data_IF_756546537796
#
_entry.id   IF_756546537796
#
_cell.length_a   1.000
_cell.length_b   1.000
_cell.length_c   1.000
_cell.angle_alpha   90.00
_cell.angle_beta   90.00
_cell.angle_gamma   90.00
#
_symmetry.space_group_name_H-M   'P 1'
#
loop_
_entity.id
_entity.type
_entity.pdbx_description
1 polymer ?
#
# COMPACT_ATOMS: atom_id res chain seq x y z
N UNK A 1 -13.21 -1.64 -18.88
CA UNK A 1 -12.07 -1.94 -19.07
C UNK A 1 -10.93 -2.50 -18.05
N UNK A 2 -10.18 -3.35 -18.24
CA UNK A 2 -8.84 -4.10 -17.34
C UNK A 2 -7.79 -3.05 -17.12
N UNK A 3 -7.45 -2.78 -15.91
CA UNK A 3 -5.75 -2.33 -15.77
C UNK A 3 -5.02 -3.19 -14.94
N UNK A 4 -3.54 -3.47 -15.19
CA UNK A 4 -2.71 -3.90 -14.28
C UNK A 4 -2.09 -2.42 -13.83
N UNK A 5 -1.93 -1.99 -12.55
CA UNK A 5 -1.32 -0.80 -12.43
C UNK A 5 0.35 -1.08 -11.91
N UNK A 6 0.58 -2.44 -12.04
CA UNK A 6 1.73 -2.70 -11.78
C UNK A 6 3.13 -3.17 -13.59
N UNK A 7 1.98 -2.39 -14.58
CA UNK A 7 2.62 -2.47 -15.96
C UNK A 7 3.51 -1.32 -15.91
N UNK A 8 4.04 -1.29 -16.98
CA UNK A 8 4.99 -0.40 -17.81
C UNK A 8 3.98 0.85 -18.15
N UNK A 9 5.68 1.97 -17.75
CA UNK A 9 4.66 3.51 -17.74
C UNK A 9 4.04 3.22 -19.34
N UNK A 10 4.53 2.78 -20.41
CA UNK A 10 3.80 3.41 -21.63
C UNK A 10 2.20 2.54 -21.66
N UNK A 11 2.05 1.19 -20.83
CA UNK A 11 0.88 0.76 -20.99
C UNK A 11 -0.04 1.42 -20.04
N UNK A 12 0.14 2.07 -18.85
CA UNK A 12 -0.46 2.56 -18.33
C UNK A 12 -1.29 4.14 -18.91
N UNK A 13 0.23 4.58 -19.36
CA UNK A 13 -0.44 5.89 -20.33
C UNK A 13 -1.80 5.59 -21.51
N UNK A 14 -1.34 4.09 -21.87
CA UNK A 14 -2.47 4.08 -23.18
C UNK A 14 -3.58 3.61 -22.54
N UNK A 15 -3.85 2.95 -21.25
CA UNK A 15 -5.00 2.40 -20.80
C UNK A 15 -5.43 4.10 -20.31
N UNK A 16 -5.15 5.38 -19.42
CA UNK A 16 -5.12 5.93 -19.73
C UNK A 16 -6.18 6.81 -20.42
N UNK A 17 -5.61 6.70 -21.52
CA UNK A 17 -5.88 7.34 -23.53
C UNK A 17 -7.16 6.87 -23.70
N UNK A 18 -7.52 5.02 -23.28
CA UNK A 18 -8.84 4.34 -23.42
C UNK A 18 -9.71 4.97 -22.54
N UNK A 19 -9.03 5.04 -21.29
CA UNK A 19 -10.17 5.62 -20.28
C UNK A 19 -10.88 7.22 -20.76
N UNK A 20 -9.86 8.04 -21.02
CA UNK A 20 -10.43 9.56 -21.62
C UNK A 20 -11.09 9.24 -22.82
N UNK A 21 -10.76 8.22 -23.91
CA UNK A 21 -11.74 7.83 -24.91
C UNK A 21 -13.17 7.33 -24.58
N UNK A 22 -13.74 7.40 -23.61
CA UNK A 22 -15.01 6.87 -23.28
C UNK A 22 -16.17 8.16 -22.64
N UNK A 23 -14.96 9.21 -21.89
CA UNK A 23 -15.89 10.51 -21.58
C UNK A 23 -15.46 11.74 -21.59
N UNK A 24 -14.30 11.94 -22.02
CA UNK A 24 -13.42 12.85 -22.63
C UNK A 24 -12.43 13.21 -21.36
N UNK A 25 -12.92 13.29 -20.01
CA UNK A 25 -12.55 13.62 -19.05
C UNK A 25 -12.39 12.55 -17.64
N UNK A 26 -11.47 12.83 -16.78
CA UNK A 26 -11.99 12.04 -15.54
C UNK A 26 -12.33 13.27 -14.55
N UNK A 27 -13.12 12.78 -13.68
CA UNK A 27 -13.26 13.64 -12.52
C UNK A 27 -12.90 13.25 -11.32
N UNK A 28 -12.73 12.20 -10.95
CA UNK A 28 -12.57 11.34 -10.00
C UNK A 28 -11.29 10.43 -9.92
N UNK A 29 -10.13 10.18 -9.60
CA UNK A 29 -9.47 8.92 -9.73
C UNK A 29 -9.31 8.49 -8.27
N UNK A 30 -9.71 7.11 -7.88
CA UNK A 30 -9.04 6.58 -7.00
C UNK A 30 -8.19 5.30 -7.15
N UNK A 31 -6.92 5.64 -6.27
CA UNK A 31 -5.93 4.62 -6.49
C UNK A 31 -6.16 4.23 -5.01
N UNK A 32 -6.73 2.63 -5.95
CA UNK A 32 -7.23 1.67 -5.05
C UNK A 32 -6.39 0.36 -4.68
N UNK A 33 -5.94 0.05 -5.75
CA UNK A 33 -5.46 -1.14 -6.11
C UNK A 33 -3.80 -1.41 -5.01
N UNK A 34 -3.95 -2.41 -3.99
CA UNK A 34 -2.70 -2.41 -3.26
C UNK A 34 -2.92 -3.51 -3.24
N UNK A 35 -1.40 -4.17 -2.43
CA UNK A 35 -1.38 -5.57 -1.95
C UNK A 35 -0.03 -5.15 -1.06
N UNK A 36 -0.10 -6.08 -0.19
CA UNK A 36 1.12 -5.97 0.87
C UNK A 36 1.81 -7.80 0.98
N UNK A 37 3.24 -8.04 0.54
CA UNK A 37 4.31 -8.82 1.12
C UNK A 37 3.76 -9.30 2.42
N UNK A 38 3.52 -10.56 3.14
CA UNK A 38 3.93 -11.04 4.65
C UNK A 38 5.36 -11.85 4.71
N UNK A 39 6.09 -10.52 4.79
CA UNK A 39 7.62 -11.27 4.95
C UNK A 39 8.12 -10.44 6.08
N UNK A 40 9.09 -10.70 6.71
CA UNK A 40 9.89 -9.95 7.74
C UNK A 40 10.66 -9.33 7.04
N UNK A 41 11.42 -7.87 7.37
CA UNK A 41 12.27 -7.04 6.50
C UNK A 41 14.04 -6.96 6.79
N UNK A 42 13.96 -8.75 7.35
CA UNK A 42 15.52 -9.02 7.09
C UNK A 42 15.54 -9.91 5.98
N UNK A 43 14.12 -10.79 5.94
CA UNK A 43 14.03 -12.09 4.91
C UNK A 43 13.52 -11.36 3.56
N UNK A 44 12.97 -10.13 3.54
CA UNK A 44 12.28 -9.57 2.31
C UNK A 44 13.32 -9.36 1.22
N UNK A 45 13.45 -9.62 0.27
CA UNK A 45 14.29 -9.40 -0.94
C UNK A 45 14.45 -8.15 -1.33
N UNK A 46 14.94 -7.26 -1.62
CA UNK A 46 15.46 -5.84 -2.59
C UNK A 46 13.95 -6.14 -3.84
N UNK A 47 13.82 -7.00 -4.57
CA UNK A 47 13.04 -7.66 -5.83
C UNK A 47 11.20 -7.17 -5.05
N UNK A 48 11.15 -7.84 -3.78
CA UNK A 48 9.94 -8.22 -3.17
C UNK A 48 9.48 -6.54 -2.91
N UNK A 49 10.65 -5.66 -2.27
CA UNK A 49 10.44 -4.00 -1.78
C UNK A 49 9.53 -3.57 -3.28
N UNK A 50 10.56 -4.04 -4.38
CA UNK A 50 10.10 -3.22 -5.72
C UNK A 50 9.26 -3.56 -6.70
N UNK A 51 8.43 -5.46 -5.91
CA UNK A 51 7.83 -5.61 -6.61
C UNK A 51 6.13 -4.73 -5.60
N UNK A 52 6.29 -4.80 -4.39
CA UNK A 52 5.33 -4.30 -3.84
C UNK A 52 4.95 -2.69 -4.03
N UNK A 53 6.03 -1.72 -4.32
CA UNK A 53 6.28 -0.49 -4.57
C UNK A 53 5.91 -0.22 -5.96
N UNK A 54 5.94 -1.30 -7.07
CA UNK A 54 5.45 -1.08 -8.39
C UNK A 54 4.30 -1.18 -8.62
N UNK A 55 3.32 -1.92 -7.26
CA UNK A 55 1.94 -1.65 -7.35
C UNK A 55 1.02 -0.19 -6.71
N UNK A 56 2.07 -0.15 -5.06
CA UNK A 56 1.65 0.52 -4.54
C UNK A 56 1.74 1.92 -4.53
N UNK A 57 2.75 2.30 -5.53
CA UNK A 57 3.40 3.46 -5.27
C UNK A 57 3.08 3.92 -6.92
N UNK A 58 4.25 3.10 -7.82
CA UNK A 58 4.58 3.47 -8.99
C UNK A 58 3.13 3.71 -10.08
N UNK A 59 2.53 2.58 -9.86
CA UNK A 59 1.56 2.52 -10.82
C UNK A 59 0.73 3.70 -10.38
N UNK A 60 -0.24 3.87 -8.99
CA UNK A 60 -1.07 5.07 -9.17
C UNK A 60 -0.17 6.43 -9.48
N UNK A 61 1.14 6.77 -9.53
CA UNK A 61 2.22 7.69 -9.50
C UNK A 61 1.93 7.80 -10.92
N UNK A 62 2.34 6.98 -11.73
CA UNK A 62 1.90 7.17 -13.44
C UNK A 62 0.60 7.19 -13.93
N UNK A 63 -0.49 6.60 -13.28
CA UNK A 63 -1.95 6.69 -13.96
C UNK A 63 -2.18 8.56 -13.20
N UNK A 64 -1.81 8.54 -12.07
CA UNK A 64 -2.50 9.93 -11.80
C UNK A 64 -1.26 11.12 -12.92
N UNK A 65 -0.34 10.84 -13.24
CA UNK A 65 0.55 12.10 -13.95
C UNK A 65 0.05 11.66 -15.11
N UNK A 66 -0.41 10.99 -15.73
CA UNK A 66 -1.05 10.11 -17.58
C UNK A 66 -2.27 11.23 -17.25
N UNK A 67 -3.09 11.53 -15.92
CA UNK A 67 -4.30 11.65 -16.39
C UNK A 67 -4.86 13.50 -15.96
N UNK A 68 -3.40 13.77 -14.98
CA UNK A 68 -3.17 15.31 -14.64
C UNK A 68 -3.45 16.00 -15.52
N UNK A 69 -2.53 16.03 -16.99
CA UNK A 69 -3.01 16.84 -17.56
C UNK A 69 -4.33 17.75 -18.20
N UNK A 70 -5.13 16.75 -18.15
CA UNK A 70 -6.66 17.26 -17.74
C UNK A 70 -7.17 17.80 -16.62
N UNK A 71 -6.40 17.27 -15.72
CA UNK A 71 -7.27 17.79 -14.26
C UNK A 71 -6.36 19.12 -13.88
N UNK A 72 -7.21 20.58 -14.25
CA UNK A 72 -6.88 21.60 -14.07
C UNK A 72 -6.54 22.30 -12.54
N UNK A 73 -5.43 22.37 -12.30
CA UNK A 73 -4.63 22.48 -10.74
C UNK A 73 -3.88 23.62 -10.70
N UNK A 74 -5.13 24.33 -10.22
CA UNK A 74 -4.67 26.00 -10.12
C UNK A 74 -2.99 26.22 -9.59
N UNK A 75 -1.87 25.94 -10.16
CA UNK A 75 -0.65 26.22 -9.51
C UNK A 75 -0.83 27.57 -8.62
N UNK A 76 -1.32 27.43 -7.47
CA UNK A 76 -0.66 27.96 -6.21
C UNK A 76 0.29 27.64 -5.16
N UNK A 77 1.44 28.30 -5.20
CA UNK A 77 2.45 27.96 -4.14
C UNK A 77 3.75 26.62 -4.62
N UNK A 78 4.72 27.66 -3.97
CA UNK A 78 5.77 26.79 -4.19
C UNK A 78 5.45 25.07 -4.37
N UNK A 79 6.07 24.35 -5.32
CA UNK A 79 5.91 22.92 -5.28
C UNK A 79 7.03 22.07 -4.30
N UNK A 80 6.33 21.65 -3.10
CA UNK A 80 7.01 20.56 -2.59
C UNK A 80 7.32 19.54 -3.20
N UNK A 81 8.09 18.87 -4.05
CA UNK A 81 8.34 17.86 -5.18
C UNK A 81 7.69 16.37 -4.10
N UNK A 82 7.03 16.23 -4.99
CA UNK A 82 5.90 14.88 -4.30
C UNK A 82 6.66 13.74 -4.55
N UNK A 83 7.64 13.41 -5.30
CA UNK A 83 7.79 12.25 -5.47
C UNK A 83 9.47 12.29 -4.21
N UNK A 84 10.09 13.40 -3.78
CA UNK A 84 11.02 13.63 -2.89
C UNK A 84 9.94 13.06 -1.54
N UNK A 85 9.05 14.16 -1.53
CA UNK A 85 8.58 13.99 0.30
C UNK A 85 7.66 12.41 0.26
N UNK A 86 7.82 11.81 -0.99
CA UNK A 86 6.98 10.19 -0.51
C UNK A 86 8.09 10.00 -0.53
N UNK A 87 9.28 9.54 -1.10
CA UNK A 87 10.70 8.86 -0.57
C UNK A 87 10.76 8.77 0.53
N UNK A 88 10.49 9.97 1.24
CA UNK A 88 11.35 10.56 2.92
C UNK A 88 10.53 9.77 3.40
N UNK A 89 8.91 9.88 3.07
CA UNK A 89 7.55 9.31 4.32
C UNK A 89 8.10 7.92 3.90
N UNK A 90 8.33 6.95 2.91
CA UNK A 90 8.18 5.77 3.02
C UNK A 90 9.73 5.12 3.55
N UNK A 91 10.70 5.83 3.39
CA UNK A 91 12.20 5.31 4.27
C UNK A 91 11.67 5.61 5.93
N UNK A 92 11.05 6.66 6.44
CA UNK A 92 10.73 6.82 8.04
C UNK A 92 9.81 6.05 8.32
N UNK A 93 8.69 5.52 7.40
CA UNK A 93 8.33 4.59 7.92
C UNK A 93 8.61 3.07 8.06
N UNK A 94 9.58 2.43 7.16
CA UNK A 94 10.31 1.56 6.90
C UNK A 94 11.19 1.33 8.01
N UNK A 95 11.71 2.85 8.43
CA UNK A 95 12.65 2.33 9.52
C UNK A 95 11.92 2.45 10.75
N UNK A 96 10.97 2.79 11.38
CA UNK A 96 9.80 2.66 12.30
C UNK A 96 9.29 1.36 12.35
N UNK A 97 9.12 0.70 11.68
CA UNK A 97 8.51 -0.80 11.60
C UNK A 97 9.51 -1.73 11.59
N UNK A 98 10.84 -1.67 11.35
CA UNK A 98 11.95 -2.42 11.28
C UNK A 98 12.50 -2.54 12.96
N UNK A 99 11.89 -1.44 13.38
CA UNK A 99 12.61 -0.76 14.75
C UNK A 99 11.38 -1.68 15.38
N UNK A 100 10.25 -2.19 15.37
CA UNK A 100 9.13 -2.96 16.38
C UNK A 100 9.51 -4.38 15.89
N UNK A 101 9.50 -4.70 14.18
CA UNK A 101 9.70 -6.04 14.60
C UNK A 101 11.24 -6.44 14.93
N UNK A 102 12.47 -5.30 14.75
CA UNK A 102 13.46 -6.07 15.97
C UNK A 102 13.12 -6.22 17.65
N UNK A 103 11.90 -5.11 18.16
CA UNK A 103 11.86 -5.46 19.08
C UNK A 103 10.91 -6.50 19.76
N UNK A 104 10.56 -7.22 19.08
CA UNK A 104 9.79 -8.56 18.96
C UNK A 104 10.60 -9.68 18.85
N UNK A 105 11.61 -9.71 17.96
CA UNK A 105 12.24 -10.94 17.62
C UNK A 105 13.64 -10.49 18.72
N UNK A 106 13.72 -9.60 19.07
CA UNK A 106 14.83 -9.71 20.08
C UNK A 106 14.92 -8.47 20.88
N UNK A 107 13.89 -9.05 22.03
CA UNK A 107 13.50 -8.53 23.00
C UNK A 107 14.51 -7.99 23.86
N UNK A 108 15.12 -7.38 23.95
CA UNK A 108 16.55 -6.25 25.25
C UNK A 108 14.80 -5.99 25.98
N UNK A 109 14.47 -6.60 27.24
CA UNK A 109 14.53 -6.09 28.15
C UNK A 109 13.71 -4.70 28.27
N UNK A 110 12.16 -4.89 28.13
CA UNK A 110 11.67 -3.30 28.46
C UNK A 110 10.89 -2.76 27.39
N UNK A 111 10.51 -2.90 26.40
CA UNK A 111 9.67 -2.10 25.52
C UNK A 111 8.35 -3.02 24.75
N UNK A 112 7.01 -2.32 25.22
CA UNK A 112 6.05 -2.47 24.57
C UNK A 112 5.84 -1.48 23.65
N UNK A 113 5.08 -2.36 22.38
CA UNK A 113 4.84 -1.82 21.14
C UNK A 113 3.71 -1.60 21.00
N UNK A 114 2.45 -1.06 21.18
CA UNK A 114 1.36 -1.03 20.85
C UNK A 114 0.92 -0.07 19.48
N UNK A 115 0.22 -0.71 18.27
CA UNK A 115 -0.58 0.27 17.54
C UNK A 115 -1.46 -0.92 16.68
N UNK A 116 -2.59 -1.43 16.34
CA UNK A 116 -2.75 -1.84 14.97
C UNK A 116 -3.64 -1.06 14.02
N UNK A 117 -3.73 -0.72 12.79
CA UNK A 117 -5.36 -0.47 12.04
C UNK A 117 -4.68 -1.38 11.11
N UNK A 118 -5.78 -1.98 10.74
CA UNK A 118 -6.59 -2.34 8.82
C UNK A 118 -7.52 -2.32 8.80
N UNK A 119 -8.40 -2.12 7.50
CA UNK A 119 -9.78 -2.20 6.73
C UNK A 119 -9.91 -3.64 6.91
N UNK A 120 -11.28 -4.12 6.95
CA UNK A 120 -11.56 -4.96 6.05
C UNK A 120 -11.60 -5.19 4.81
N UNK A 121 -11.12 -6.11 3.76
CA UNK A 121 -11.24 -5.86 2.52
C UNK A 121 -12.01 -7.35 2.04
N UNK A 122 -12.51 -7.67 1.09
CA UNK A 122 -12.77 -8.58 0.28
C UNK A 122 -11.96 -9.66 -0.19
N UNK A 123 -10.60 -8.99 -0.44
CA UNK A 123 -9.48 -10.06 -0.68
C UNK A 123 -8.53 -10.80 0.40
N UNK A 124 -8.84 -10.56 2.00
CA UNK A 124 -8.40 -11.15 2.89
C UNK A 124 -6.86 -10.51 3.21
N UNK A 125 -6.61 -9.95 2.82
CA UNK A 125 -5.03 -9.32 2.90
C UNK A 125 -3.93 -10.02 4.11
N UNK A 126 -4.70 -10.18 4.85
CA UNK A 126 -4.75 -11.18 6.34
C UNK A 126 -4.24 -12.57 6.21
N UNK A 127 -5.20 -12.78 4.87
CA UNK A 127 -5.29 -14.55 4.60
C UNK A 127 -4.07 -14.90 3.67
N UNK A 128 -3.20 -13.98 2.96
CA UNK A 128 -2.45 -14.55 2.16
C UNK A 128 -1.25 -14.93 2.84
N UNK A 129 -0.45 -16.19 2.12
CA UNK A 129 0.62 -17.40 2.82
C UNK A 129 1.56 -15.92 3.37
N UNK A 130 2.48 -16.47 3.71
CA UNK A 130 3.76 -16.01 4.49
C UNK A 130 4.48 -15.73 2.97
N UNK A 131 4.97 -14.77 2.44
CA UNK A 131 6.11 -14.97 1.77
C UNK A 131 7.69 -16.01 2.38
N UNK A 132 7.65 -17.31 1.90
CA UNK A 132 8.94 -17.98 2.65
C UNK A 132 10.03 -17.32 1.65
N UNK A 133 11.11 -17.46 2.65
CA UNK A 133 12.51 -16.73 1.90
C UNK A 133 13.24 -17.62 1.24
N UNK A 134 14.06 -17.81 0.37
CA UNK A 134 14.89 -18.90 -0.92
C UNK A 134 15.95 -19.83 0.62
N UNK A 135 15.84 -19.33 1.66
CA UNK A 135 16.95 -19.63 2.66
C UNK A 135 16.69 -19.17 4.55
N UNK A 136 15.55 -20.13 4.65
CA UNK A 136 14.85 -19.99 5.37
C UNK A 136 15.94 -20.56 6.91
N UNK A 137 15.82 -19.74 7.80
CA UNK A 137 16.43 -19.81 9.33
C UNK A 137 15.20 -20.41 10.22
N UNK A 138 15.51 -21.63 10.70
CA UNK A 138 14.41 -22.89 11.01
C UNK A 138 14.04 -22.52 12.45
N UNK A 139 15.10 -21.59 13.21
CA UNK A 139 15.05 -21.17 14.84
C UNK A 139 14.11 -19.77 14.31
N UNK A 140 14.49 -18.95 14.15
CA UNK A 140 13.76 -17.91 13.51
C UNK A 140 12.04 -17.76 12.80
N UNK A 141 12.21 -18.75 12.00
CA UNK A 141 10.64 -18.36 11.30
C UNK A 141 9.82 -19.25 12.04
N UNK A 142 10.03 -20.14 12.91
CA UNK A 142 9.28 -20.86 14.24
C UNK A 142 8.22 -19.72 14.90
N UNK A 143 9.65 -18.30 15.30
CA UNK A 143 8.66 -17.75 16.64
C UNK A 143 7.95 -15.95 15.84
N UNK A 144 8.80 -16.24 14.66
CA UNK A 144 8.70 -15.43 13.94
C UNK A 144 7.00 -15.19 12.92
N UNK A 145 6.91 -16.64 12.43
CA UNK A 145 5.98 -16.92 12.21
C UNK A 145 4.59 -17.05 12.72
N UNK A 146 4.77 -17.80 14.00
CA UNK A 146 3.79 -17.87 15.11
C UNK A 146 3.30 -16.76 15.54
N UNK A 147 3.98 -15.85 16.54
CA UNK A 147 4.04 -14.25 16.61
C UNK A 147 2.83 -13.59 15.79
N UNK A 148 3.37 -13.38 14.29
CA UNK A 148 2.84 -12.34 13.10
C UNK A 148 1.47 -13.23 12.79
N UNK A 149 1.49 -14.27 12.15
CA UNK A 149 0.31 -15.36 12.07
C UNK A 149 -0.83 -15.38 13.34
N UNK A 150 -0.51 -15.66 14.91
CA UNK A 150 -1.57 -15.18 15.46
C UNK A 150 -2.22 -13.73 15.75
N UNK A 151 -1.46 -12.63 15.69
CA UNK A 151 -1.62 -11.53 15.60
C UNK A 151 -2.68 -11.16 14.40
N UNK A 152 -2.39 -12.01 13.21
CA UNK A 152 -2.97 -11.18 11.94
C UNK A 152 -4.06 -12.41 11.97
N UNK A 153 -3.90 -13.43 12.92
CA UNK A 153 -5.79 -14.44 12.50
C UNK A 153 -6.63 -13.64 13.78
N UNK A 154 -5.91 -13.14 14.89
CA UNK A 154 -6.72 -12.36 15.92
C UNK A 154 -7.28 -11.17 15.09
N UNK A 155 -6.37 -10.79 14.52
CA UNK A 155 -6.81 -9.11 13.55
C UNK A 155 -8.43 -9.74 12.97
N UNK A 156 -8.22 -11.01 12.28
CA UNK A 156 -8.97 -11.94 11.15
C UNK A 156 -10.51 -11.43 11.61
N UNK A 157 -11.76 -10.82 10.38
CA UNK A 157 -13.10 -10.63 10.61
C UNK A 157 -12.76 -9.36 12.06
N UNK A 158 -11.88 -9.22 12.96
CA UNK A 158 -11.78 -7.71 13.94
C UNK A 158 -11.36 -6.82 13.87
N UNK A 159 -10.88 -6.42 12.57
CA UNK A 159 -10.47 -5.02 11.91
C UNK A 159 -11.28 -4.06 12.07
N UNK A 160 -10.97 -2.93 12.98
CA UNK A 160 -11.99 -1.71 13.48
C UNK A 160 -12.87 -1.26 12.19
N UNK A 161 -11.77 -1.35 11.31
CA UNK A 161 -12.82 -0.53 9.59
C UNK A 161 -14.00 -1.54 9.18
N UNK A 162 -14.84 -0.12 8.49
CA UNK A 162 -16.36 -0.51 7.28
C UNK A 162 -16.03 -0.45 6.34
N UNK A 163 -15.74 -1.27 5.42
CA UNK A 163 -15.65 -0.84 3.86
C UNK A 163 -16.84 -0.58 3.35
N UNK A 164 -18.20 -0.84 3.64
CA UNK A 164 -19.37 0.57 3.26
C UNK A 164 -18.82 1.91 3.82
N UNK A 165 -19.27 1.89 5.13
CA UNK A 165 -18.77 3.04 5.40
C UNK A 165 -17.45 4.18 4.88
N UNK A 166 -16.37 3.41 4.13
CA UNK A 166 -15.52 3.97 3.84
C UNK A 166 -15.75 4.08 2.39
N UNK A 167 -16.88 3.48 1.76
CA UNK A 167 -17.38 3.88 0.48
C UNK A 167 -18.39 5.04 0.69
N UNK A 168 -19.22 4.70 1.54
CA UNK A 168 -20.14 5.78 1.64
C UNK A 168 -19.25 7.50 2.29
N UNK A 169 -17.90 7.77 2.80
CA UNK A 169 -17.40 8.60 2.96
C UNK A 169 -16.77 9.42 1.60
N UNK A 170 -16.09 7.98 1.18
CA UNK A 170 -15.60 8.20 -0.39
C UNK A 170 -16.44 9.21 -1.42
N UNK A 171 -17.80 8.49 -1.19
CA UNK A 171 -18.91 8.82 -2.18
C UNK A 171 -19.26 10.19 -1.87
N UNK A 172 -19.56 10.48 -0.05
CA UNK A 172 -19.48 12.04 0.04
C UNK A 172 -18.82 12.80 -0.24
N UNK A 173 -17.59 12.83 -0.24
CA UNK A 173 -16.05 13.88 -0.82
C UNK A 173 -16.26 13.73 -1.65
N UNK A 174 -16.64 12.89 -2.84
CA UNK A 174 -16.73 13.18 -4.46
C UNK A 174 -18.24 14.28 -4.39
N UNK A 175 -19.00 13.93 -3.85
CA UNK A 175 -20.76 14.78 -3.76
C UNK A 175 -20.55 15.82 -3.31
N UNK A 176 -19.84 16.39 -2.57
CA UNK A 176 -19.50 17.71 -1.92
C UNK A 176 -18.70 18.28 -2.85
N UNK A 177 -18.11 18.41 -3.85
CA UNK A 177 -17.61 18.81 -5.14
C UNK A 177 -18.46 19.04 -5.85
N UNK A 178 -19.17 19.89 -5.85
CA UNK A 178 -19.95 20.28 -7.37
C UNK A 178 -20.49 21.15 -7.24
#
# INVERSE_FOLDING_TARGET
>A
MQLDVSADEPTIKDKAREALSFWGRVDVLINNAGYSFKVLAEDASLADFQTQFQTNLYGPAALTTALLPQCVVEKREPLHCSLYAASKAALRVYSESLAKELSVLYPISGSSSSKPSGFRTEQNVLGYPFHIPANPDPVYDANAEAGTQELLVALDGKQRGDPQKAVEVIIDAVREKG
#
